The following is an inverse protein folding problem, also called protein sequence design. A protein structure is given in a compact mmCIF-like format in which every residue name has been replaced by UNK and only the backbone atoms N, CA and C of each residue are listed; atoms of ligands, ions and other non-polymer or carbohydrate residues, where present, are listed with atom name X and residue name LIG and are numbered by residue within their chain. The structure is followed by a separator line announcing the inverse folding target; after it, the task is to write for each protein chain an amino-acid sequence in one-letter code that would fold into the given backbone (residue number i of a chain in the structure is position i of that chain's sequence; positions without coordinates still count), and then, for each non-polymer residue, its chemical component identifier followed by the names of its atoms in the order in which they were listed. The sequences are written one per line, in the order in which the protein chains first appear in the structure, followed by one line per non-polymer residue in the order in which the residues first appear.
data_IF_760688393373
#
_entry.id   IF_760688393373
#
_cell.length_a   1.000
_cell.length_b   1.000
_cell.length_c   1.000
_cell.angle_alpha   90.00
_cell.angle_beta   90.00
_cell.angle_gamma   90.00
#
_symmetry.space_group_name_H-M   'P 1'
#
loop_
_entity.id
_entity.type
_entity.pdbx_description
1 polymer ?
#
# COMPACT_ATOMS: atom_id res chain seq x y z
N UNK A 1 -12.82 4.01 -28.04
CA UNK A 1 -11.50 4.08 -27.58
C UNK A 1 -11.06 3.45 -26.50
N UNK A 2 -9.88 2.78 -26.04
CA UNK A 2 -10.01 1.95 -24.65
C UNK A 2 -9.83 3.75 -23.44
N UNK A 3 -10.56 2.83 -22.27
CA UNK A 3 -9.99 3.78 -21.44
C UNK A 3 -8.69 3.55 -20.60
N UNK A 4 -7.72 4.29 -20.25
CA UNK A 4 -6.81 4.13 -19.43
C UNK A 4 -6.63 4.75 -17.94
N UNK A 5 -6.79 4.64 -16.90
CA UNK A 5 -6.84 5.51 -15.50
C UNK A 5 -5.35 5.85 -15.21
N UNK A 6 -5.13 7.12 -15.11
CA UNK A 6 -3.22 6.96 -14.47
C UNK A 6 -3.55 8.05 -13.26
N UNK A 7 -2.87 7.49 -12.21
CA UNK A 7 -2.77 7.79 -10.78
C UNK A 7 -1.61 8.69 -10.63
N UNK A 8 -1.13 9.79 -10.50
CA UNK A 8 -0.04 10.46 -9.97
C UNK A 8 -0.09 10.65 -8.26
N UNK A 9 0.96 10.49 -7.75
CA UNK A 9 1.36 10.72 -5.96
C UNK A 9 1.85 11.62 -6.42
N UNK A 10 1.86 12.37 -5.14
CA UNK A 10 1.72 14.05 -4.26
C UNK A 10 3.41 14.33 -4.89
N UNK A 11 3.86 13.49 -4.98
CA UNK A 11 5.26 13.97 -5.40
C UNK A 11 5.61 14.35 -7.17
N UNK A 12 4.41 13.28 -7.78
CA UNK A 12 4.34 13.33 -8.68
C UNK A 12 4.09 14.83 -9.37
N UNK A 13 2.94 15.35 -8.61
CA UNK A 13 2.25 16.38 -8.51
C UNK A 13 3.06 17.72 -8.27
N UNK A 14 4.15 17.86 -7.09
CA UNK A 14 4.82 18.94 -6.23
C UNK A 14 5.22 20.15 -6.60
N UNK A 15 5.73 19.64 -8.08
CA UNK A 15 6.50 21.09 -8.50
C UNK A 15 6.29 21.28 -9.70
N UNK A 16 7.03 22.05 -10.74
CA UNK A 16 6.64 22.71 -12.05
C UNK A 16 7.50 21.43 -12.96
N UNK A 17 8.43 21.02 -12.65
CA UNK A 17 9.34 20.01 -13.27
C UNK A 17 8.60 18.43 -13.05
N UNK A 18 7.89 17.93 -12.51
CA UNK A 18 6.72 16.97 -11.85
C UNK A 18 5.90 16.89 -12.63
N UNK A 19 5.18 18.08 -12.65
CA UNK A 19 3.63 18.46 -13.63
C UNK A 19 4.27 17.99 -15.14
N UNK A 20 4.91 19.10 -15.34
CA UNK A 20 5.36 18.71 -16.75
C UNK A 20 5.28 17.12 -17.90
N UNK A 21 6.31 16.49 -16.48
CA UNK A 21 6.50 15.22 -16.93
C UNK A 21 5.01 14.42 -16.70
N UNK A 22 4.25 14.19 -15.92
CA UNK A 22 2.95 13.92 -15.49
C UNK A 22 2.13 14.28 -17.04
N UNK A 23 2.10 15.71 -17.59
CA UNK A 23 1.80 16.13 -18.84
C UNK A 23 2.23 15.34 -20.04
N UNK A 24 3.39 15.16 -20.23
CA UNK A 24 3.71 14.20 -21.11
C UNK A 24 3.46 12.98 -21.23
N UNK A 25 3.28 12.27 -20.28
CA UNK A 25 2.75 10.65 -20.07
C UNK A 25 1.30 10.80 -19.85
N UNK A 26 0.20 11.41 -19.97
CA UNK A 26 -1.17 11.89 -20.18
C UNK A 26 -1.11 12.48 -21.85
N UNK A 27 -0.17 13.04 -22.36
CA UNK A 27 -0.06 13.14 -23.73
C UNK A 27 0.06 11.95 -24.92
N UNK A 28 1.01 11.16 -24.24
CA UNK A 28 1.44 10.31 -24.92
C UNK A 28 0.52 9.36 -24.68
N UNK A 29 0.21 8.83 -23.83
CA UNK A 29 -1.48 7.72 -23.97
C UNK A 29 -2.71 8.19 -25.13
N UNK A 30 -2.66 9.69 -25.22
CA UNK A 30 -3.70 10.23 -26.14
C UNK A 30 -3.28 10.12 -27.48
N UNK A 31 -2.06 10.27 -27.28
CA UNK A 31 -1.10 10.18 -28.81
C UNK A 31 -1.71 8.19 -29.00
N UNK A 32 -1.78 7.71 -28.15
CA UNK A 32 -2.26 5.93 -28.42
C UNK A 32 -3.40 6.02 -28.93
N UNK A 33 -4.24 6.99 -28.76
CA UNK A 33 -5.48 6.96 -29.15
C UNK A 33 -6.52 6.56 -27.85
N UNK A 34 -5.87 6.45 -27.13
CA UNK A 34 -6.77 6.39 -25.42
C UNK A 34 -7.55 7.06 -25.01
N UNK A 35 -9.28 7.01 -23.97
CA UNK A 35 -9.32 8.27 -23.33
C UNK A 35 -8.67 8.04 -22.09
N UNK A 36 -8.17 9.21 -21.36
CA UNK A 36 -7.14 9.33 -20.64
C UNK A 36 -8.19 9.80 -18.97
N UNK A 37 -8.41 9.24 -17.73
CA UNK A 37 -8.47 9.76 -16.74
C UNK A 37 -7.37 9.52 -15.42
N UNK A 38 -6.98 10.67 -15.26
CA UNK A 38 -6.29 11.22 -14.56
C UNK A 38 -6.93 11.30 -12.67
N UNK A 39 -5.83 10.89 -11.71
CA UNK A 39 -6.53 10.71 -10.77
C UNK A 39 -4.96 11.26 -10.43
N UNK A 40 -5.23 12.70 -8.97
CA UNK A 40 -4.10 13.14 -8.36
C UNK A 40 -4.68 12.84 -6.98
N UNK A 41 -2.99 12.98 -6.01
CA UNK A 41 -2.68 13.22 -4.76
C UNK A 41 -2.53 14.69 -4.45
N UNK A 42 -2.91 15.00 -2.86
CA UNK A 42 -2.23 16.05 -3.10
C UNK A 42 -1.10 16.75 -3.06
N UNK A 43 -0.40 17.83 -3.46
CA UNK A 43 0.61 18.48 -3.88
C UNK A 43 1.76 18.56 -3.04
N UNK A 44 2.85 17.21 -3.07
CA UNK A 44 3.94 17.44 -2.23
C UNK A 44 3.46 16.52 -0.91
N UNK A 45 4.52 17.18 0.49
CA UNK A 45 4.29 16.52 1.57
C UNK A 45 4.59 17.49 2.15
N UNK A 46 4.91 16.75 3.73
CA UNK A 46 4.78 18.62 4.81
C UNK A 46 6.36 18.69 4.53
N UNK A 47 7.10 19.76 4.61
CA UNK A 47 5.65 20.79 5.15
C UNK A 47 5.27 21.70 3.62
N UNK A 48 4.74 21.24 2.57
CA UNK A 48 4.47 21.46 1.37
C UNK A 48 3.22 22.22 1.86
N UNK A 49 2.74 23.68 1.38
CA UNK A 49 1.22 24.07 1.61
C UNK A 49 -0.30 23.32 1.58
N UNK A 50 0.08 22.92 0.40
CA UNK A 50 -1.05 21.95 -0.29
C UNK A 50 -0.98 20.79 0.39
N UNK A 51 -0.17 20.10 0.91
CA UNK A 51 0.38 18.36 1.54
C UNK A 51 -1.06 18.41 2.49
N UNK A 52 -1.33 17.25 2.33
CA UNK A 52 -2.61 16.69 3.11
C UNK A 52 -2.40 16.87 5.25
N UNK A 53 -1.14 16.73 4.84
CA UNK A 53 -0.79 16.62 6.76
C UNK A 53 -0.50 18.02 7.05
N UNK A 54 -0.30 19.38 6.23
CA UNK A 54 0.04 20.38 6.20
C UNK A 54 -1.51 21.39 6.67
N UNK A 55 -2.14 20.47 5.80
CA UNK A 55 -3.96 20.64 6.02
C UNK A 55 -4.39 20.66 7.01
N UNK A 56 -3.74 19.59 7.65
CA UNK A 56 -4.56 18.38 8.78
C UNK A 56 -4.01 19.49 9.92
N UNK A 57 -2.58 19.47 9.72
CA UNK A 57 -1.78 20.89 10.77
C UNK A 57 -2.42 21.89 11.29
N UNK A 58 -3.29 21.80 9.92
CA UNK A 58 -3.62 24.01 10.18
C UNK A 58 -5.23 23.72 11.50
N UNK A 59 -5.75 22.92 10.94
CA UNK A 59 -7.21 22.71 11.33
C UNK A 59 -6.74 22.28 13.24
N UNK A 60 -6.12 21.75 12.95
CA UNK A 60 -4.98 20.69 14.32
C UNK A 60 -4.70 21.98 15.62
N UNK A 61 -4.42 22.91 14.70
CA UNK A 61 -3.97 24.16 15.50
C UNK A 61 -4.82 24.93 15.97
N UNK A 62 -6.06 24.90 15.71
CA UNK A 62 -7.14 25.85 15.87
C UNK A 62 -7.54 24.94 16.78
N UNK A 63 -8.10 23.35 16.46
CA UNK A 63 -8.77 22.26 17.69
C UNK A 63 -8.20 21.11 17.20
N UNK A 64 -7.50 20.70 18.64
CA UNK A 64 -6.77 19.20 18.43
C UNK A 64 -7.78 18.32 18.08
N UNK A 65 -9.20 18.32 18.63
CA UNK A 65 -10.25 17.37 18.66
C UNK A 65 -11.36 17.65 17.58
N UNK A 66 -10.81 18.87 16.35
CA UNK A 66 -11.69 18.73 15.67
C UNK A 66 -12.87 17.63 14.93
N UNK A 67 -13.73 17.53 14.54
CA UNK A 67 -14.57 16.81 14.35
C UNK A 67 -14.30 16.16 13.39
N UNK A 68 -14.19 14.46 12.74
CA UNK A 68 -14.07 13.81 11.69
C UNK A 68 -14.10 14.63 10.73
N UNK A 69 -14.90 14.49 10.37
CA UNK A 69 -15.97 15.63 9.16
C UNK A 69 -15.26 16.47 8.59
N UNK A 70 -14.50 17.50 9.96
CA UNK A 70 -14.23 18.86 9.51
C UNK A 70 -12.69 18.59 9.12
N UNK A 71 -12.31 17.61 9.43
CA UNK A 71 -10.67 16.89 9.28
C UNK A 71 -10.59 16.78 7.57
N UNK A 72 -11.88 15.82 7.34
CA UNK A 72 -11.82 15.58 6.03
C UNK A 72 -12.38 15.96 4.77
N UNK A 73 -13.29 17.65 5.47
CA UNK A 73 -13.16 18.31 4.30
C UNK A 73 -12.04 19.39 4.54
N UNK A 74 -11.48 19.67 5.06
CA UNK A 74 -10.21 20.02 4.41
C UNK A 74 -9.04 19.34 4.23
N UNK A 75 -8.78 18.03 4.55
CA UNK A 75 -8.00 17.49 3.89
C UNK A 75 -8.47 17.14 2.10
N UNK A 76 -8.97 17.06 2.07
CA UNK A 76 -10.12 16.77 0.83
C UNK A 76 -9.63 18.31 -0.08
N UNK A 77 -9.33 19.05 0.19
CA UNK A 77 -9.06 20.70 -0.35
C UNK A 77 -7.31 20.70 -1.15
N UNK A 78 -6.72 19.73 -0.35
CA UNK A 78 -5.25 19.90 -1.49
C UNK A 78 -5.25 18.64 -2.71
N UNK A 79 -6.39 17.97 -2.50
CA UNK A 79 -6.52 17.03 -4.06
C UNK A 79 -7.14 18.01 -5.18
N UNK A 80 -8.02 18.67 -4.56
CA UNK A 80 -8.93 19.69 -5.32
C UNK A 80 -8.31 20.74 -5.90
N UNK A 81 -7.11 20.75 -5.27
CA UNK A 81 -6.40 22.14 -5.36
C UNK A 81 -5.97 21.77 -6.93
N UNK A 82 -5.03 20.14 -6.49
CA UNK A 82 -4.29 19.87 -7.37
C UNK A 82 -4.79 19.10 -8.80
N UNK A 83 -6.13 19.18 -8.45
CA UNK A 83 -6.82 18.18 -10.26
C UNK A 83 -7.05 19.96 -10.87
N UNK A 84 -7.54 21.01 -10.25
CA UNK A 84 -7.24 22.35 -10.72
C UNK A 84 -5.53 22.77 -11.80
N UNK A 85 -4.72 22.55 -10.90
CA UNK A 85 -3.31 23.27 -11.59
C UNK A 85 -2.96 21.85 -12.71
N UNK A 86 -3.38 20.81 -12.29
CA UNK A 86 -2.99 19.90 -13.38
C UNK A 86 -3.66 19.71 -14.54
N UNK A 87 -5.14 19.99 -14.63
CA UNK A 87 -5.74 20.59 -15.70
C UNK A 87 -5.52 22.01 -16.54
N UNK A 88 -5.05 22.74 -15.48
CA UNK A 88 -4.33 24.05 -16.23
C UNK A 88 -3.02 23.78 -17.31
N UNK A 89 -2.54 22.76 -16.55
CA UNK A 89 -0.98 22.58 -16.77
C UNK A 89 -1.58 21.81 -18.32
N UNK A 90 -2.14 20.89 -18.55
CA UNK A 90 -2.52 20.03 -19.62
C UNK A 90 -3.14 21.18 -20.49
N UNK A 91 -4.23 22.18 -19.69
CA UNK A 91 -4.44 23.16 -21.29
C UNK A 91 -3.76 23.76 -21.84
N UNK A 92 -2.66 24.35 -21.20
CA UNK A 92 -1.37 24.98 -21.49
C UNK A 92 -0.42 24.08 -22.13
N UNK A 93 -0.51 23.13 -22.26
CA UNK A 93 0.22 21.98 -23.23
C UNK A 93 -0.77 21.36 -24.64
N UNK A 94 -1.98 22.30 -24.69
CA UNK A 94 -2.97 21.96 -25.97
C UNK A 94 -3.40 20.16 -25.96
N UNK A 95 -3.84 20.19 -24.47
CA UNK A 95 -4.78 18.83 -23.94
C UNK A 95 -5.83 19.15 -23.14
N UNK A 96 -6.81 19.53 -23.76
CA UNK A 96 -8.13 20.30 -23.15
C UNK A 96 -8.62 19.14 -21.68
N UNK A 97 -8.91 19.54 -20.86
CA UNK A 97 -8.60 18.66 -19.57
C UNK A 97 -9.66 19.17 -18.66
N UNK A 98 -10.64 18.43 -17.53
CA UNK A 98 -11.68 19.13 -16.68
C UNK A 98 -11.19 18.43 -15.89
N UNK A 99 -11.46 19.32 -14.57
CA UNK A 99 -10.70 19.08 -13.15
C UNK A 99 -12.70 18.65 -12.75
N UNK A 100 -12.24 17.45 -11.83
CA UNK A 100 -13.78 17.09 -10.72
C UNK A 100 -13.05 16.96 -9.62
N UNK A 101 -13.97 17.09 -8.71
CA UNK A 101 -13.89 17.00 -7.18
C UNK A 101 -14.34 14.85 -7.60
N UNK A 102 -14.32 14.39 -6.45
CA UNK A 102 -14.58 12.79 -6.04
C UNK A 102 -16.12 12.99 -5.93
N UNK A 103 -16.95 13.78 -5.41
CA UNK A 103 -18.14 14.07 -5.43
C UNK A 103 -18.73 14.38 -7.16
N UNK A 104 -17.90 15.23 -7.90
CA UNK A 104 -18.46 15.38 -9.08
C UNK A 104 -17.75 14.12 -10.34
N UNK A 105 -17.18 13.00 -9.88
CA UNK A 105 -16.93 12.41 -10.24
C UNK A 105 -17.52 11.30 -10.67
N UNK A 106 -18.56 11.04 -9.32
CA UNK A 106 -19.93 10.22 -9.03
C UNK A 106 -18.82 9.49 -7.96
N UNK A 107 -18.45 9.55 -7.05
CA UNK A 107 -17.63 8.68 -5.80
C UNK A 107 -18.81 8.84 -4.91
N UNK A 108 -19.47 7.93 -4.17
CA UNK A 108 -20.20 8.01 -3.03
C UNK A 108 -19.43 7.18 -2.01
N UNK A 109 -19.40 7.32 -0.98
CA UNK A 109 -19.37 6.53 0.28
C UNK A 109 -20.02 6.28 1.64
N UNK A 110 -19.80 6.04 2.45
CA UNK A 110 -20.61 5.55 3.49
C UNK A 110 -19.65 7.03 4.63
N UNK A 111 -19.84 7.44 5.76
CA UNK A 111 -20.15 8.35 6.41
C UNK A 111 -19.07 7.86 7.64
N UNK A 112 -18.23 7.22 7.32
CA UNK A 112 -17.39 7.08 8.45
C UNK A 112 -15.52 7.89 8.03
N UNK A 113 -15.98 9.16 8.64
CA UNK A 113 -14.94 9.76 8.62
C UNK A 113 -13.36 10.11 8.33
N UNK A 114 -12.95 9.99 7.82
CA UNK A 114 -11.06 9.94 8.10
C UNK A 114 -10.64 8.20 7.26
N UNK A 115 -11.61 6.82 6.82
CA UNK A 115 -11.28 5.98 6.33
C UNK A 115 -12.74 5.18 5.97
N UNK A 116 -13.18 6.03 4.89
CA UNK A 116 -14.49 6.09 4.46
C UNK A 116 -14.78 4.71 3.25
N UNK A 117 -15.32 4.23 3.13
CA UNK A 117 -15.54 3.23 2.07
C UNK A 117 -16.16 3.33 1.01
N UNK A 118 -15.63 3.30 -0.09
CA UNK A 118 -16.48 3.77 -2.02
C UNK A 118 -17.70 2.59 -1.60
N UNK A 119 -19.07 3.03 -2.02
CA UNK A 119 -20.15 2.28 -1.34
C UNK A 119 -20.40 2.48 -3.12
N UNK A 120 -20.48 3.29 -3.93
CA UNK A 120 -20.99 3.52 -5.27
C UNK A 120 -20.21 4.62 -6.48
N UNK A 121 -19.67 4.16 -7.33
CA UNK A 121 -19.30 4.87 -8.27
C UNK A 121 -20.29 5.24 -9.52
N UNK A 122 -20.61 6.08 -9.99
CA UNK A 122 -21.52 6.35 -11.04
C UNK A 122 -21.20 7.80 -11.86
N UNK A 123 -20.42 7.27 -12.94
CA UNK A 123 -19.05 8.07 -13.63
C UNK A 123 -19.76 8.57 -14.76
N UNK A 124 -21.28 9.21 -14.68
CA UNK A 124 -21.59 9.76 -15.63
C UNK A 124 -20.78 10.97 -16.38
N UNK A 125 -20.58 12.35 -15.22
CA UNK A 125 -19.75 13.15 -15.76
C UNK A 125 -18.22 12.91 -16.27
N UNK A 126 -17.56 11.76 -15.97
CA UNK A 126 -16.38 11.59 -16.21
C UNK A 126 -16.35 10.94 -17.91
N UNK A 127 -17.47 10.33 -18.05
CA UNK A 127 -18.16 9.74 -19.39
C UNK A 127 -18.10 11.02 -20.64
N UNK A 128 -19.24 11.68 -19.83
CA UNK A 128 -19.34 13.17 -20.78
C UNK A 128 -18.11 14.10 -21.03
N UNK A 129 -16.90 13.98 -20.04
CA UNK A 129 -16.07 14.84 -20.08
C UNK A 129 -15.43 14.11 -21.42
N UNK A 130 -15.17 12.83 -21.29
CA UNK A 130 -14.44 12.18 -22.27
C UNK A 130 -15.16 12.20 -23.54
N UNK A 131 -15.97 11.67 -23.61
CA UNK A 131 -17.36 12.02 -24.96
C UNK A 131 -16.98 13.41 -25.50
N UNK A 132 -16.29 14.76 -25.39
CA UNK A 132 -15.92 15.67 -25.88
C UNK A 132 -15.05 15.36 -25.65
N UNK A 133 -13.96 14.60 -25.85
CA UNK A 133 -12.60 14.54 -26.15
C UNK A 133 -11.55 14.84 -25.39
N UNK A 134 -11.95 15.24 -23.93
CA UNK A 134 -11.09 15.75 -22.93
C UNK A 134 -10.99 14.77 -21.81
N UNK A 135 -9.94 15.30 -20.95
CA UNK A 135 -9.34 14.70 -20.14
C UNK A 135 -9.99 14.71 -18.80
N UNK A 136 -10.56 13.89 -17.89
CA UNK A 136 -10.64 13.86 -16.77
C UNK A 136 -10.16 13.98 -15.51
N UNK A 137 -9.89 15.00 -15.05
CA UNK A 137 -8.89 14.92 -13.87
C UNK A 137 -9.47 15.00 -12.44
N UNK A 138 -9.23 13.94 -12.06
CA UNK A 138 -10.66 13.48 -10.64
C UNK A 138 -9.53 13.85 -9.66
N UNK A 139 -9.95 14.35 -8.67
CA UNK A 139 -9.23 14.30 -6.87
C UNK A 139 -9.52 13.15 -6.64
N UNK A 140 -8.27 11.95 -6.17
CA UNK A 140 -7.97 11.16 -5.26
C UNK A 140 -8.41 11.27 -4.18
N UNK A 141 -8.30 10.22 -3.45
CA UNK A 141 -8.77 10.36 -1.54
C UNK A 141 -9.97 10.51 -1.31
N UNK A 142 -11.00 10.99 -2.22
CA UNK A 142 -12.65 11.56 -1.99
C UNK A 142 -13.45 10.97 -2.40
N UNK A 143 -14.17 11.53 -1.27
CA UNK A 143 -15.70 11.31 -1.90
C UNK A 143 -16.82 11.81 -1.51
N UNK A 144 -18.18 11.82 -1.67
CA UNK A 144 -19.31 12.17 -0.72
C UNK A 144 -20.16 11.12 -0.19
N UNK A 145 -21.04 11.52 1.34
CA UNK A 145 -21.90 10.93 1.63
C UNK A 145 -23.11 11.21 0.34
N UNK A 146 -24.19 10.48 1.30
CA UNK A 146 -25.27 10.56 0.77
C UNK A 146 -26.07 11.96 1.32
N UNK A 147 -25.67 12.80 2.13
CA UNK A 147 -25.93 13.92 2.91
C UNK A 147 -25.22 15.08 2.13
N UNK A 148 -24.29 14.75 1.27
CA UNK A 148 -23.40 15.78 0.32
C UNK A 148 -22.05 16.10 1.07
N UNK A 149 -21.62 15.17 1.85
CA UNK A 149 -20.42 15.86 2.99
C UNK A 149 -19.20 15.00 2.24
N UNK A 150 -18.58 16.01 2.27
CA UNK A 150 -17.18 15.25 1.99
C UNK A 150 -16.36 14.50 3.12
N UNK A 151 -16.14 13.15 2.25
CA UNK A 151 -15.10 12.02 3.32
C UNK A 151 -13.79 11.61 2.45
N UNK A 152 -12.62 11.23 3.59
CA UNK A 152 -11.62 10.75 3.15
C UNK A 152 -11.12 9.56 2.70
N UNK A 153 -10.90 8.86 1.93
CA UNK A 153 -10.53 6.92 1.99
C UNK A 153 -9.58 6.65 2.93
N UNK A 154 -8.84 7.59 3.69
CA UNK A 154 -7.84 7.19 4.43
C UNK A 154 -6.39 6.48 3.45
N UNK A 155 -5.53 6.31 4.45
CA UNK A 155 -4.24 5.69 3.47
C UNK A 155 -4.60 4.98 2.39
N UNK A 156 -3.56 5.95 1.48
CA UNK A 156 -3.51 5.09 0.05
C UNK A 156 -5.52 5.45 -0.41
N UNK A 157 -5.76 6.10 -0.31
CA UNK A 157 -6.76 6.71 -1.03
C UNK A 157 -7.30 6.81 -1.99
N UNK A 158 -6.10 7.65 -2.85
CA UNK A 158 -5.43 8.52 -4.22
C UNK A 158 -5.41 6.76 -5.16
N UNK A 159 -4.69 5.87 -4.49
CA UNK A 159 -4.64 4.32 -5.80
C UNK A 159 -6.12 3.88 -5.31
N UNK A 160 -6.46 3.88 -4.16
CA UNK A 160 -7.94 3.12 -4.00
C UNK A 160 -9.21 3.79 -5.33
N UNK A 161 -9.32 5.41 -5.41
CA UNK A 161 -10.03 5.75 -6.20
C UNK A 161 -9.57 5.37 -7.90
N UNK A 162 -8.37 5.30 -8.12
CA UNK A 162 -7.64 5.40 -9.25
C UNK A 162 -8.29 3.37 -9.75
N UNK A 163 -8.01 2.70 -9.16
CA UNK A 163 -8.41 1.09 -9.12
C UNK A 163 -9.90 1.32 -9.17
N UNK A 164 -10.77 1.74 -8.43
CA UNK A 164 -12.03 2.03 -8.07
C UNK A 164 -12.60 2.69 -9.55
N UNK A 165 -12.26 3.74 -10.27
CA UNK A 165 -12.73 4.41 -11.45
C UNK A 165 -12.37 3.15 -12.95
N UNK A 166 -10.95 2.70 -12.36
CA UNK A 166 -10.67 1.74 -13.42
C UNK A 166 -11.90 0.62 -13.36
N UNK A 167 -11.97 -0.25 -12.49
CA UNK A 167 -13.19 -1.02 -12.11
C UNK A 167 -14.38 -0.97 -12.79
N UNK A 168 -15.06 0.68 -12.63
CA UNK A 168 -16.01 1.17 -12.95
C UNK A 168 -16.54 1.36 -14.42
N UNK A 169 -14.96 1.98 -14.79
CA UNK A 169 -14.92 2.41 -15.98
C UNK A 169 -14.69 1.58 -17.00
N UNK A 170 -14.54 0.23 -16.56
CA UNK A 170 -13.85 -1.15 -17.49
C UNK A 170 -12.55 -0.40 -18.24
N UNK A 171 -11.66 -0.25 -17.67
CA UNK A 171 -10.35 0.47 -17.91
C UNK A 171 -9.39 -1.13 -18.53
N UNK A 172 -8.91 -0.68 -19.69
CA UNK A 172 -7.33 -1.58 -20.41
C UNK A 172 -6.92 -1.64 -19.10
N UNK A 173 -6.32 -0.86 -18.64
CA UNK A 173 -4.87 -0.90 -17.82
C UNK A 173 -4.86 0.21 -16.23
N UNK A 174 -4.59 0.21 -15.34
CA UNK A 174 -4.67 1.27 -14.64
C UNK A 174 -3.24 1.27 -14.08
N UNK A 175 -2.45 2.86 -14.23
CA UNK A 175 -1.28 3.00 -13.99
C UNK A 175 -1.13 3.74 -13.23
N UNK A 176 0.16 3.27 -12.38
CA UNK A 176 -0.07 3.84 -10.80
C UNK A 176 1.36 5.14 -10.55
N UNK A 177 1.58 6.01 -11.19
CA UNK A 177 3.14 6.71 -11.34
C UNK A 177 3.17 7.22 -9.73
N UNK A 178 4.24 6.84 -9.66
CA UNK A 178 5.33 6.55 -8.33
C UNK A 178 6.44 7.37 -8.09
N UNK A 179 7.40 7.40 -7.05
CA UNK A 179 9.11 7.63 -6.91
C UNK A 179 9.95 6.72 -7.25
N UNK A 180 8.84 5.24 -7.37
CA UNK A 180 9.90 4.48 -7.78
C UNK A 180 9.35 3.81 -9.02
N UNK A 181 10.50 3.09 -9.93
CA UNK A 181 10.40 2.24 -10.84
C UNK A 181 9.40 1.07 -11.50
N UNK A 182 8.76 0.65 -10.36
CA UNK A 182 8.22 -0.55 -10.58
C UNK A 182 8.38 -1.40 -8.97
N UNK A 183 8.32 -2.61 -8.95
CA UNK A 183 8.21 -3.49 -7.41
C UNK A 183 9.34 -4.33 -8.10
N UNK A 184 10.81 -4.21 -6.93
CA UNK A 184 11.60 -5.34 -7.04
C UNK A 184 11.62 -6.14 -6.28
N UNK A 185 12.57 -7.19 -6.59
CA UNK A 185 12.39 -8.31 -5.48
C UNK A 185 12.84 -7.98 -4.12
N UNK A 186 13.14 -7.27 -3.51
CA UNK A 186 13.94 -6.27 -2.17
C UNK A 186 14.08 -5.03 -2.22
N UNK A 187 13.62 -4.22 -1.41
CA UNK A 187 14.22 -2.80 -1.33
C UNK A 187 15.92 -2.83 -1.21
N UNK A 188 16.22 -2.06 -2.52
CA UNK A 188 17.51 -1.97 -2.97
C UNK A 188 18.60 -1.27 -2.54
N UNK A 189 17.91 -0.68 -1.42
CA UNK A 189 18.76 0.12 -0.08
C UNK A 189 19.23 -0.78 0.67
N UNK A 190 18.40 -1.87 1.14
CA UNK A 190 18.66 -3.14 1.99
C UNK A 190 19.45 -4.41 1.46
N UNK A 191 19.17 -4.56 -0.05
CA UNK A 191 19.94 -5.89 -0.69
C UNK A 191 20.11 -4.81 -2.15
N UNK A 192 21.58 -4.65 -2.55
CA UNK A 192 21.57 -4.09 -3.37
C UNK A 192 21.68 -4.78 -4.87
N UNK A 193 21.59 -6.46 -4.91
CA UNK A 193 21.67 -7.45 -6.07
C UNK A 193 19.98 -7.41 -5.99
N UNK A 194 19.01 -6.20 -5.48
CA UNK A 194 17.80 -6.41 -5.83
C UNK A 194 17.69 -6.20 -7.58
N UNK A 195 16.47 -7.10 -7.94
CA UNK A 195 15.90 -6.83 -9.34
C UNK A 195 14.59 -6.31 -9.52
N UNK A 196 14.60 -5.70 -10.96
CA UNK A 196 13.20 -4.99 -11.18
C UNK A 196 12.49 -6.83 -11.56
N UNK A 197 11.16 -6.29 -11.58
CA UNK A 197 10.38 -7.34 -11.69
C UNK A 197 9.39 -6.47 -12.74
N UNK A 198 9.49 -7.22 -13.99
CA UNK A 198 8.76 -7.25 -14.94
C UNK A 198 7.41 -6.81 -15.36
N UNK A 199 7.07 -8.29 -14.46
CA UNK A 199 5.77 -8.68 -14.19
C UNK A 199 5.68 -9.43 -12.98
N UNK A 200 4.23 -9.40 -12.10
CA UNK A 200 3.70 -9.64 -10.50
C UNK A 200 2.50 -10.52 -10.77
N UNK A 201 1.87 -11.40 -9.72
CA UNK A 201 0.67 -11.50 -9.44
C UNK A 201 0.00 -10.46 -8.66
N UNK A 202 -1.39 -10.40 -8.31
CA UNK A 202 -2.03 -9.96 -7.28
C UNK A 202 -1.63 -10.48 -6.06
N UNK A 203 -1.54 -11.92 -6.26
CA UNK A 203 -1.59 -12.24 -4.76
C UNK A 203 0.24 -11.76 -4.24
N UNK A 204 0.83 -11.88 -5.15
CA UNK A 204 2.57 -11.41 -4.62
C UNK A 204 2.70 -10.09 -4.17
N UNK A 205 1.80 -9.10 -4.85
CA UNK A 205 2.04 -7.76 -4.35
C UNK A 205 0.94 -7.97 -3.29
N UNK A 206 0.13 -8.20 -3.31
CA UNK A 206 -0.59 -8.16 -1.93
C UNK A 206 -0.14 -8.69 -0.87
N UNK A 207 1.04 -9.88 -0.32
CA UNK A 207 1.22 -10.45 -0.01
C UNK A 207 2.96 -9.39 0.57
N UNK A 208 3.34 -8.90 0.00
CA UNK A 208 4.36 -8.02 -0.45
C UNK A 208 4.02 -6.94 0.55
N UNK A 209 2.76 -5.98 0.11
CA UNK A 209 2.18 -5.20 0.55
C UNK A 209 1.87 -5.30 2.33
N UNK A 210 1.33 -6.68 2.14
CA UNK A 210 1.16 -7.22 4.28
C UNK A 210 2.78 -7.56 4.82
N UNK A 211 3.21 -7.69 4.03
CA UNK A 211 4.77 -7.67 4.36
C UNK A 211 5.52 -6.60 4.73
N UNK A 212 4.92 -5.32 4.56
CA UNK A 212 5.58 -4.19 4.97
C UNK A 212 5.86 -3.28 3.15
N UNK A 213 6.16 -3.55 1.87
CA UNK A 213 6.38 -2.98 1.13
C UNK A 213 5.71 -1.86 0.93
N UNK A 214 6.09 -1.20 0.51
CA UNK A 214 4.88 0.18 0.98
C UNK A 214 5.49 0.93 -1.16
N UNK A 215 5.04 -0.11 -2.22
CA UNK A 215 4.77 0.58 -3.53
C UNK A 215 3.26 0.63 -3.84
N UNK A 216 2.25 0.15 -3.67
CA UNK A 216 0.86 0.67 -3.54
C UNK A 216 0.10 0.14 -2.20
N UNK A 217 -0.99 0.42 -2.11
CA UNK A 217 -1.70 0.48 -1.54
C UNK A 217 -2.99 -0.61 -1.55
N UNK A 218 -3.11 -1.71 -0.81
CA UNK A 218 -3.60 -3.05 -0.59
C UNK A 218 -4.89 -2.94 -0.86
N UNK A 219 -5.69 -2.15 -0.60
CA UNK A 219 -6.75 -2.10 -0.68
C UNK A 219 -6.94 -1.40 -2.67
N UNK A 220 -6.34 -1.33 -3.37
CA UNK A 220 -6.62 -0.63 -4.74
C UNK A 220 -6.02 -2.03 -5.45
N UNK A 221 -4.83 -2.96 -4.42
CA UNK A 221 -4.18 -4.15 -5.59
C UNK A 221 -5.72 -5.28 -5.30
N UNK A 222 -6.68 -5.05 -4.20
CA UNK A 222 -7.54 -6.00 -3.81
C UNK A 222 -9.13 -5.65 -5.06
N UNK A 223 -9.39 -4.49 -5.01
CA UNK A 223 -10.11 -3.82 -6.39
C UNK A 223 -9.64 -4.28 -7.58
N UNK A 224 -8.88 -4.33 -7.94
CA UNK A 224 -7.69 -4.43 -9.34
C UNK A 224 -7.96 -5.74 -9.28
N UNK A 225 -7.44 -6.74 -8.63
CA UNK A 225 -7.55 -8.47 -8.34
C UNK A 225 -9.20 -8.47 -8.70
N UNK A 226 -10.23 -8.41 -8.22
CA UNK A 226 -11.79 -8.71 -7.95
C UNK A 226 -12.24 -8.48 -9.44
N UNK A 227 -11.97 -7.34 -10.14
CA UNK A 227 -12.50 -6.97 -11.53
C UNK A 227 -11.50 -7.11 -11.99
N UNK A 228 -10.08 -8.02 -12.57
CA UNK A 228 -9.42 -8.32 -13.10
C UNK A 228 -9.31 -7.23 -13.84
N UNK A 229 -8.60 -6.21 -13.81
CA UNK A 229 -7.90 -4.58 -14.16
C UNK A 229 -6.55 -5.29 -13.90
N UNK A 230 -5.55 -5.19 -15.07
CA UNK A 230 -4.42 -4.77 -14.89
C UNK A 230 -3.91 -4.12 -14.26
N UNK A 231 -2.99 -3.94 -13.55
CA UNK A 231 -2.56 -2.49 -12.79
C UNK A 231 -1.16 -2.23 -13.31
N UNK A 232 -0.38 -1.28 -14.00
CA UNK A 232 1.05 -1.05 -14.34
C UNK A 232 1.35 0.01 -13.10
N UNK A 233 2.44 -0.52 -12.29
CA UNK A 233 3.19 0.39 -11.38
C UNK A 233 4.53 1.04 -12.08
N UNK A 234 4.38 2.28 -12.23
CA UNK A 234 5.13 3.44 -13.07
C UNK A 234 6.20 4.01 -12.44
N UNK A 235 7.31 4.96 -12.62
CA UNK A 235 7.49 6.26 -12.19
C UNK A 235 7.13 7.09 -13.11
N UNK A 236 6.80 8.15 -12.53
CA UNK A 236 6.59 9.94 -13.16
C UNK A 236 8.17 10.06 -13.87
N UNK A 237 9.40 9.57 -13.37
CA UNK A 237 10.57 10.46 -13.44
C UNK A 237 11.87 9.55 -14.43
N UNK A 238 10.92 8.10 -14.87
CA UNK A 238 11.60 7.70 -15.48
C UNK A 238 10.87 6.94 -16.83
N UNK A 239 11.68 6.39 -18.04
CA UNK A 239 10.23 5.76 -19.28
C UNK A 239 10.34 4.40 -18.83
N UNK A 240 10.77 4.26 -17.48
CA UNK A 240 10.68 2.49 -17.49
C UNK A 240 9.35 1.92 -17.86
N UNK A 241 8.89 0.37 -17.87
CA UNK A 241 7.88 0.37 -18.78
C UNK A 241 6.86 -0.03 -17.37
N UNK A 242 8.07 -0.16 -15.64
CA UNK A 242 7.25 -0.69 -14.43
C UNK A 242 6.98 -1.94 -14.98
N UNK A 243 6.26 -2.05 -13.32
CA UNK A 243 5.94 -3.52 -13.18
C UNK A 243 4.45 -3.73 -13.40
N UNK A 244 4.09 -5.07 -14.71
CA UNK A 244 2.65 -5.07 -14.77
C UNK A 244 2.33 -5.87 -14.03
N UNK A 245 0.78 -5.73 -13.03
CA UNK A 245 0.44 -6.82 -12.19
C UNK A 245 -1.13 -7.10 -12.64
N UNK A 246 -1.39 -8.49 -12.88
CA UNK A 246 -2.19 -8.84 -13.23
C UNK A 246 -2.10 -10.57 -12.99
N UNK A 247 -3.58 -11.30 -13.12
CA UNK A 247 -3.57 -12.46 -13.28
C UNK A 247 -2.52 -13.42 -14.46
N UNK A 248 -1.52 -13.22 -13.28
CA UNK A 248 -0.40 -14.40 -14.39
C UNK A 248 -1.17 -15.52 -14.64
N UNK A 249 -1.93 -16.10 -15.52
CA UNK A 249 -2.73 -16.72 -16.21
C UNK A 249 -1.07 -18.02 -16.70
N UNK A 250 -0.58 -19.00 -16.38
CA UNK A 250 0.29 -19.83 -16.66
C UNK A 250 0.84 -19.57 -17.52
N UNK A 251 1.51 -18.70 -18.26
CA UNK A 251 1.99 -18.33 -19.95
C UNK A 251 1.95 -19.94 -20.38
N UNK A 252 1.23 -20.29 -21.21
CA UNK A 252 1.25 -21.61 -22.10
C UNK A 252 2.17 -21.42 -23.35
N UNK A 253 3.67 -20.44 -22.27
CA UNK A 253 4.96 -21.09 -23.10
C UNK A 253 5.42 -21.82 -22.00
N UNK A 254 5.77 -22.90 -22.72
CA UNK A 254 6.55 -23.97 -22.07
C UNK A 254 8.18 -23.93 -22.11
N UNK A 255 8.01 -22.94 -20.76
CA UNK A 255 9.46 -22.70 -20.03
C UNK A 255 9.27 -24.04 -19.52
N UNK A 256 10.41 -24.96 -19.54
CA UNK A 256 10.42 -25.91 -18.44
C UNK A 256 10.93 -25.81 -16.88
N UNK A 257 11.48 -24.39 -17.35
CA UNK A 257 11.75 -23.77 -15.40
C UNK A 257 10.62 -23.87 -14.69
N UNK A 258 10.46 -24.69 -13.67
CA UNK A 258 10.03 -24.46 -12.57
C UNK A 258 10.01 -23.19 -12.09
N UNK A 259 8.57 -22.90 -11.47
CA UNK A 259 8.30 -21.43 -11.21
C UNK A 259 8.97 -20.97 -10.26
N UNK A 260 9.67 -19.87 -10.02
CA UNK A 260 9.70 -19.25 -9.01
C UNK A 260 9.06 -19.69 -7.37
N UNK A 261 9.78 -20.50 -6.67
CA UNK A 261 8.73 -20.87 -5.21
C UNK A 261 8.89 -18.88 -4.63
N UNK A 262 10.20 -18.54 -4.50
CA UNK A 262 9.76 -17.08 -3.51
C UNK A 262 10.28 -15.78 -4.49
N UNK A 263 9.04 -14.63 -4.84
CA UNK A 263 9.74 -13.45 -5.80
C UNK A 263 10.01 -12.34 -4.87
N UNK A 264 9.83 -12.43 -3.65
CA UNK A 264 10.62 -11.08 -3.26
C UNK A 264 11.12 -11.42 -1.41
N UNK A 265 11.79 -10.40 -1.29
CA UNK A 265 12.14 -10.74 0.29
C UNK A 265 11.54 -9.20 0.70
N UNK A 266 11.10 -9.28 2.19
CA UNK A 266 10.30 -7.78 2.72
C UNK A 266 10.89 -7.17 4.49
N UNK A 267 11.33 -6.43 4.35
CA UNK A 267 11.62 -5.93 5.67
C UNK A 267 10.53 -4.99 6.29
N UNK A 268 10.91 -5.52 7.89
CA UNK A 268 9.97 -4.09 8.48
C UNK A 268 10.61 -3.65 9.92
N UNK A 269 11.53 -2.72 10.33
CA UNK A 269 11.97 -2.40 11.00
C UNK A 269 11.26 -2.10 12.85
N UNK A 270 12.06 -1.60 13.30
CA UNK A 270 10.87 -0.67 14.78
C UNK A 270 9.64 -1.21 15.27
N UNK A 271 10.45 -2.81 15.33
CA UNK A 271 9.36 -3.97 15.89
C UNK A 271 9.92 -4.11 17.84
N UNK A 272 8.67 -4.14 18.35
CA UNK A 272 9.29 -4.85 19.77
C UNK A 272 8.52 -6.25 20.13
N UNK A 273 9.19 -7.25 20.32
CA UNK A 273 8.32 -8.40 20.77
C UNK A 273 7.84 -8.47 22.34
N UNK A 274 6.61 -9.09 21.96
CA UNK A 274 5.93 -9.30 23.72
C UNK A 274 5.86 -10.42 24.30
N UNK A 275 6.53 -10.93 25.40
CA UNK A 275 6.12 -12.63 25.46
C UNK A 275 5.10 -11.93 26.94
N UNK A 276 3.77 -13.12 26.86
CA UNK A 276 3.21 -12.85 28.03
C UNK A 276 3.57 -14.48 28.64
N UNK A 277 3.68 -14.76 29.66
CA UNK A 277 4.32 -15.93 30.16
C UNK A 277 2.77 -16.31 31.44
N UNK A 278 2.21 -17.61 31.28
CA UNK A 278 2.15 -17.87 32.59
C UNK A 278 0.80 -19.11 31.61
N UNK A 279 -0.10 -19.65 32.21
CA UNK A 279 -0.90 -20.73 32.25
C UNK A 279 -2.50 -19.44 31.54
N UNK A 280 -2.07 -19.02 30.70
CA UNK A 280 -3.14 -18.16 29.75
C UNK A 280 -4.30 -19.08 29.16
N UNK A 281 -4.31 -20.60 29.13
CA UNK A 281 -5.22 -21.30 28.73
C UNK A 281 -6.64 -21.80 29.32
N UNK A 282 -5.61 -21.98 30.80
CA UNK A 282 -7.18 -22.33 31.93
C UNK A 282 -8.21 -21.60 32.32
N UNK A 283 -8.02 -20.16 31.61
CA UNK A 283 -9.14 -19.47 31.83
C UNK A 283 -9.20 -18.91 29.62
N UNK A 284 -9.90 -19.27 29.09
CA UNK A 284 -10.33 -18.70 27.61
C UNK A 284 -10.40 -17.59 27.49
N UNK A 285 -10.99 -16.94 28.79
CA UNK A 285 -11.27 -15.34 29.04
C UNK A 285 -9.97 -14.77 28.89
N UNK A 286 -8.78 -15.56 28.95
CA UNK A 286 -7.50 -15.04 29.11
C UNK A 286 -7.10 -14.21 27.54
N UNK A 287 -6.99 -14.99 26.86
CA UNK A 287 -6.56 -15.23 26.01
C UNK A 287 -7.45 -14.42 25.18
N UNK A 288 -8.52 -14.47 24.97
CA UNK A 288 -9.71 -13.28 24.49
C UNK A 288 -9.50 -11.55 24.96
N UNK A 289 -9.18 -11.02 26.59
CA UNK A 289 -9.03 -10.16 27.08
C UNK A 289 -7.84 -9.38 26.53
N UNK A 290 -6.58 -10.19 26.48
CA UNK A 290 -5.31 -9.63 25.62
C UNK A 290 -5.21 -9.07 24.50
N UNK A 291 -6.38 -9.82 23.45
CA UNK A 291 -6.62 -9.26 22.07
C UNK A 291 -7.94 -8.29 22.02
N UNK A 292 -8.67 -8.78 22.95
CA UNK A 292 -9.58 -7.46 22.91
C UNK A 292 -9.44 -6.32 22.96
N UNK A 293 -9.33 -6.09 24.86
CA UNK A 293 -8.05 -4.73 24.88
C UNK A 293 -7.56 -4.23 23.96
N UNK A 294 -5.71 -4.81 23.76
CA UNK A 294 -5.28 -3.70 22.65
C UNK A 294 -6.07 -3.81 21.56
N UNK A 295 -7.32 -4.28 21.13
CA UNK A 295 -7.81 -3.66 19.64
C UNK A 295 -8.36 -2.21 20.19
N UNK A 296 -9.03 -2.67 21.81
CA UNK A 296 -9.94 -0.95 22.30
C UNK A 296 -8.74 -0.24 22.09
N UNK A 297 -7.84 -0.58 22.38
CA UNK A 297 -6.75 0.57 22.15
C UNK A 297 -6.31 0.99 21.02
N UNK A 298 -6.73 0.76 20.06
CA UNK A 298 -5.84 0.21 18.45
C UNK A 298 -4.62 -0.04 18.57
N UNK A 299 -4.28 -1.15 19.17
CA UNK A 299 -2.81 -1.81 18.87
C UNK A 299 -3.33 -2.83 17.60
N UNK A 300 -2.34 -2.61 16.84
CA UNK A 300 -1.93 -3.86 16.14
C UNK A 300 -1.18 -4.82 16.21
N UNK A 301 -1.82 -6.00 16.04
CA UNK A 301 -0.41 -7.26 16.38
C UNK A 301 -0.38 -7.94 15.06
N UNK A 302 0.95 -8.52 15.57
CA UNK A 302 1.39 -9.37 14.15
C UNK A 302 2.86 -10.69 14.71
N UNK A 303 2.63 -11.61 13.79
CA UNK A 303 3.11 -12.37 14.24
C UNK A 303 2.62 -12.84 15.47
N UNK A 304 1.52 -13.66 15.59
CA UNK A 304 1.06 -13.86 16.78
C UNK A 304 1.59 -15.72 17.23
N UNK A 305 2.11 -16.00 17.96
CA UNK A 305 2.28 -17.61 18.21
C UNK A 305 1.33 -17.69 19.70
N UNK A 306 0.86 -18.41 19.88
CA UNK A 306 -0.04 -18.64 20.77
C UNK A 306 0.52 -20.35 21.54
N UNK A 307 0.74 -20.51 22.54
CA UNK A 307 1.29 -21.69 23.14
C UNK A 307 1.01 -21.81 24.57
N UNK A 308 0.70 -23.43 24.99
CA UNK A 308 0.03 -23.60 26.44
C UNK A 308 0.70 -22.67 27.36
N UNK A 309 1.83 -22.57 27.77
CA UNK A 309 2.38 -22.16 28.48
C UNK A 309 2.55 -19.74 28.20
N UNK A 310 2.48 -19.79 26.86
CA UNK A 310 3.30 -18.06 26.51
C UNK A 310 2.51 -18.04 25.25
N UNK A 311 1.81 -16.37 25.53
CA UNK A 311 1.69 -16.16 24.00
C UNK A 311 2.93 -15.10 23.60
N UNK A 312 3.23 -14.82 22.51
CA UNK A 312 4.20 -14.27 21.42
C UNK A 312 4.13 -13.58 20.49
N UNK A 313 3.96 -12.05 20.68
CA UNK A 313 3.68 -11.22 19.58
C UNK A 313 4.53 -10.07 19.53
N UNK A 314 4.20 -9.25 17.77
CA UNK A 314 4.93 -8.24 18.25
C UNK A 314 4.01 -7.26 17.43
N UNK A 315 4.42 -5.86 18.12
CA UNK A 315 3.62 -4.56 17.85
C UNK A 315 4.81 -3.48 17.47
N UNK A 316 4.47 -2.54 17.01
CA UNK A 316 5.15 -1.58 16.41
C UNK A 316 5.55 -0.57 17.61
N UNK A 317 7.47 -0.54 17.50
CA UNK A 317 7.89 0.16 18.19
C UNK A 317 7.59 1.30 19.57
N UNK A 318 6.68 2.16 18.65
CA UNK A 318 6.31 3.34 19.08
C UNK A 318 4.92 2.75 20.16
N UNK A 319 4.26 2.33 19.44
CA UNK A 319 3.22 1.72 20.65
C UNK A 319 3.13 0.35 21.88
N UNK A 320 4.64 0.04 22.18
CA UNK A 320 4.95 -1.52 23.00
C UNK A 320 4.42 -0.74 24.16
N UNK A 321 5.18 0.40 24.68
CA UNK A 321 5.02 1.18 25.93
C UNK A 321 3.62 0.87 26.19
N UNK A 322 2.58 1.46 25.66
CA UNK A 322 1.08 1.53 25.50
C UNK A 322 0.18 -0.14 25.49
N UNK A 323 1.03 -0.69 24.60
CA UNK A 323 0.53 -2.20 24.72
C UNK A 323 0.98 -2.85 26.41
N UNK A 324 2.36 -2.69 26.34
CA UNK A 324 2.44 -2.90 27.99
C UNK A 324 2.03 -2.52 29.03
N UNK A 325 1.33 -0.86 29.06
CA UNK A 325 0.66 -0.02 30.42
C UNK A 325 -0.96 -0.85 30.07
N UNK A 326 -1.74 -1.00 29.24
CA UNK A 326 -2.96 -1.88 29.00
C UNK A 326 -3.09 -3.32 29.64
N UNK A 327 -1.97 -4.36 29.17
CA UNK A 327 -1.63 -5.65 29.73
C UNK A 327 -1.74 -5.71 31.86
N UNK A 328 -1.14 -4.66 31.84
CA UNK A 328 -0.90 -4.56 33.09
C UNK A 328 -2.02 -4.75 33.49
N UNK A 329 -3.05 -3.52 33.46
CA UNK A 329 -4.49 -2.80 33.60
C UNK A 329 -5.28 -4.23 34.05
N UNK A 330 -4.41 -5.32 32.90
CA UNK A 330 -5.49 -6.76 33.43
C UNK A 330 -4.63 -7.56 34.27
N UNK A 331 -3.56 -7.02 34.77
CA UNK A 331 -3.32 -8.06 35.80
C UNK A 331 -1.92 -8.96 34.87
N UNK A 332 -1.41 -8.86 33.71
CA UNK A 332 -0.54 -9.64 32.68
C UNK A 332 0.60 -8.82 32.42
N UNK A 333 1.58 -9.62 32.99
CA UNK A 333 3.13 -9.13 32.65
C UNK A 333 3.70 -9.28 31.92
N UNK A 334 4.07 -8.70 30.63
CA UNK A 334 4.92 -8.34 29.42
C UNK A 334 6.40 -8.62 29.27
N UNK A 335 7.10 -9.74 28.99
CA UNK A 335 8.26 -9.61 29.06
C UNK A 335 8.29 -8.65 27.71
N UNK A 336 9.51 -7.17 27.16
CA UNK A 336 9.48 -7.00 26.10
C UNK A 336 11.02 -7.35 26.13
N UNK A 337 11.09 -7.35 24.48
CA UNK A 337 12.38 -7.45 23.57
C UNK A 337 12.70 -6.52 22.51
N UNK A 338 12.74 -5.40 22.75
CA UNK A 338 12.50 -4.52 21.73
C UNK A 338 13.80 -4.17 20.74
N UNK A 339 13.97 -3.48 19.94
CA UNK A 339 15.24 -3.37 18.68
C UNK A 339 14.98 -5.16 17.97
N UNK A 340 13.64 -5.49 17.38
CA UNK A 340 13.62 -6.49 16.36
C UNK A 340 13.40 -5.88 14.97
N UNK A 341 13.30 -6.98 13.82
CA UNK A 341 12.70 -6.56 12.90
C UNK A 341 12.42 -7.83 12.18
N UNK A 342 10.93 -7.91 11.86
CA UNK A 342 10.66 -8.97 10.41
C UNK A 342 11.04 -8.84 9.08
N UNK A 343 11.62 -9.95 8.84
CA UNK A 343 12.13 -10.10 7.35
C UNK A 343 11.61 -11.62 6.93
N UNK A 344 10.55 -11.13 6.10
CA UNK A 344 9.95 -12.34 5.19
C UNK A 344 10.40 -12.57 3.98
N UNK A 345 10.21 -13.60 3.40
CA UNK A 345 9.96 -14.15 2.58
C UNK A 345 8.71 -14.42 1.52
N UNK A 346 8.42 -13.77 0.47
CA UNK A 346 7.07 -13.48 -0.15
C UNK A 346 7.30 -14.64 -1.28
N UNK A 347 6.18 -15.44 -1.57
CA UNK A 347 6.22 -15.77 -3.07
C UNK A 347 4.62 -17.26 -2.96
N UNK A 348 3.85 -16.77 -4.04
CA UNK A 348 2.97 -17.66 -4.43
C UNK A 348 3.31 -19.32 -4.68
N UNK A 349 4.39 -19.46 -5.14
CA UNK A 349 5.04 -20.91 -5.60
C UNK A 349 5.09 -21.43 -4.32
N UNK A 350 5.52 -21.13 -3.05
CA UNK A 350 5.71 -21.53 -1.78
C UNK A 350 4.43 -22.55 -1.24
N UNK A 351 3.39 -22.65 -1.69
CA UNK A 351 2.00 -23.68 -1.17
C UNK A 351 2.35 -24.83 -1.42
N UNK A 352 2.72 -25.65 -0.33
CA UNK A 352 2.49 -27.19 -0.73
C UNK A 352 4.30 -27.59 -1.29
N UNK A 353 4.81 -26.60 -1.35
CA UNK A 353 6.01 -26.98 -2.02
C UNK A 353 7.57 -27.52 -0.45
N UNK A 354 7.48 -28.40 0.04
CA UNK A 354 8.40 -29.00 1.50
C UNK A 354 9.89 -28.62 0.81
N UNK A 355 10.13 -28.27 2.00
CA UNK A 355 11.73 -27.85 2.33
C UNK A 355 11.96 -26.24 1.99
N UNK A 356 10.83 -25.36 2.00
CA UNK A 356 11.01 -23.44 1.98
C UNK A 356 11.74 -23.43 3.26
N UNK A 357 11.03 -23.43 3.89
CA UNK A 357 11.73 -23.40 5.53
C UNK A 357 12.77 -24.02 6.02
N UNK A 358 13.16 -24.94 5.61
CA UNK A 358 14.88 -25.33 5.43
C UNK A 358 15.73 -24.73 5.14
N UNK A 359 15.41 -23.81 3.74
CA UNK A 359 16.26 -23.15 3.34
C UNK A 359 16.05 -21.98 3.70
N UNK A 360 15.17 -21.20 3.90
CA UNK A 360 15.16 -19.86 5.13
C UNK A 360 16.01 -20.60 6.23
N UNK A 361 15.83 -21.23 7.21
CA UNK A 361 16.66 -21.36 8.12
C UNK A 361 18.09 -21.82 8.07
N UNK A 362 18.42 -22.42 6.63
CA UNK A 362 20.00 -22.47 6.27
C UNK A 362 20.83 -21.24 6.44
N UNK A 363 20.08 -20.52 5.12
CA UNK A 363 19.95 -19.46 5.17
C UNK A 363 21.11 -17.90 6.13
N UNK A 364 19.42 -17.98 6.89
CA UNK A 364 19.58 -17.72 8.63
C UNK A 364 21.05 -17.98 9.07
N UNK A 365 20.89 -19.45 9.53
CA UNK A 365 22.32 -20.19 9.95
C UNK A 365 23.24 -19.77 9.85
N UNK A 366 23.80 -19.59 8.29
CA UNK A 366 25.10 -19.22 7.94
C UNK A 366 25.53 -17.89 7.86
N UNK A 367 24.22 -16.71 7.81
CA UNK A 367 24.35 -15.73 7.77
C UNK A 367 24.68 -15.33 9.35
N UNK A 368 24.82 -16.47 10.23
CA UNK A 368 24.70 -16.05 11.66
C UNK A 368 23.89 -15.32 12.49
N UNK A 369 22.53 -15.62 11.77
CA UNK A 369 21.55 -14.34 12.00
C UNK A 369 20.43 -15.00 13.16
N UNK A 370 20.39 -14.28 14.11
CA UNK A 370 19.14 -15.25 15.48
C UNK A 370 18.03 -14.89 15.39
N UNK A 371 17.48 -15.82 14.90
CA UNK A 371 15.82 -15.81 14.88
C UNK A 371 14.96 -16.26 15.91
N UNK A 372 14.73 -15.24 16.33
CA UNK A 372 13.50 -14.49 17.64
C UNK A 372 12.11 -15.52 17.74
N UNK A 373 11.36 -15.43 16.38
CA UNK A 373 10.55 -16.17 16.23
C UNK A 373 9.98 -15.82 14.78
N UNK A 374 9.05 -17.16 14.33
CA UNK A 374 8.39 -17.35 12.62
C UNK A 374 7.37 -17.32 13.00
N UNK A 375 6.61 -17.23 12.03
CA UNK A 375 5.42 -16.80 11.88
C UNK A 375 5.10 -17.35 10.03
N UNK A 376 4.35 -18.37 9.15
CA UNK A 376 4.06 -18.45 8.38
C UNK A 376 2.57 -18.73 8.02
N UNK A 377 2.48 -18.31 6.37
CA UNK A 377 1.42 -17.79 5.35
C UNK A 377 1.73 -19.20 4.24
N UNK A 378 0.63 -19.02 3.42
CA UNK A 378 0.60 -20.22 2.39
C UNK A 378 1.08 -19.24 1.31
N UNK A 379 2.01 -17.98 1.50
CA UNK A 379 2.25 -17.39 0.56
C UNK A 379 3.71 -16.27 0.84
N UNK A 380 3.71 -16.79 2.53
CA UNK A 380 5.23 -16.09 2.90
C UNK A 380 5.51 -17.22 4.32
N UNK A 381 6.79 -16.57 4.65
CA UNK A 381 7.49 -17.16 5.40
C UNK A 381 8.40 -16.11 6.69
N UNK A 382 7.64 -15.51 7.63
CA UNK A 382 8.17 -14.34 8.39
C UNK A 382 9.13 -14.63 9.66
N UNK A 383 10.47 -13.87 9.51
CA UNK A 383 11.16 -14.32 10.81
C UNK A 383 11.92 -13.06 11.43
N UNK A 384 11.05 -13.23 12.83
CA UNK A 384 11.59 -12.11 13.40
C UNK A 384 13.26 -12.29 14.01
N UNK A 385 13.97 -10.82 14.15
CA UNK A 385 15.15 -10.87 14.03
C UNK A 385 15.51 -9.81 14.99
N UNK A 386 16.83 -9.77 14.98
CA UNK A 386 17.39 -8.56 16.00
C UNK A 386 17.85 -7.31 14.91
N UNK A 387 17.32 -6.08 14.91
CA UNK A 387 16.99 -5.37 14.07
C UNK A 387 18.61 -4.91 13.49
N UNK A 388 19.54 -4.98 14.53
CA UNK A 388 20.96 -5.15 13.81
C UNK A 388 21.28 -6.10 13.00
N UNK A 389 20.25 -7.52 12.69
CA UNK A 389 20.85 -7.94 11.67
C UNK A 389 19.92 -8.18 10.04
N UNK A 390 18.82 -7.38 10.00
CA UNK A 390 17.88 -7.22 9.33
C UNK A 390 18.52 -7.27 8.37
N UNK A 391 19.24 -6.23 7.78
CA UNK A 391 20.15 -6.32 6.58
C UNK A 391 20.61 -7.25 6.09
N UNK A 392 21.87 -8.12 6.79
CA UNK A 392 22.10 -9.44 6.90
C UNK A 392 21.37 -10.86 6.84
N UNK A 393 20.20 -10.32 7.01
CA UNK A 393 19.16 -11.81 6.94
C UNK A 393 18.26 -11.52 5.77
N UNK A 394 18.10 -10.12 5.58
CA UNK A 394 17.25 -9.97 4.09
C UNK A 394 18.28 -10.53 2.76
N UNK A 395 19.67 -9.82 2.91
CA UNK A 395 20.76 -10.37 2.12
C UNK A 395 20.72 -12.02 1.60
N UNK A 396 20.79 -12.58 2.91
CA UNK A 396 21.08 -13.93 2.78
C UNK A 396 19.90 -14.57 2.37
N UNK A 397 18.78 -14.44 2.41
CA UNK A 397 17.43 -14.97 1.94
C UNK A 397 17.59 -14.56 0.72
N UNK A 398 18.02 -13.40 -0.29
CA UNK A 398 18.09 -13.37 -1.19
C UNK A 398 18.75 -13.64 -1.98
N UNK A 399 19.46 -14.29 -1.29
CA UNK A 399 20.88 -14.90 -2.27
C UNK A 399 20.36 -16.53 -1.78
N UNK A 400 19.69 -16.85 -1.28
CA UNK A 400 19.75 -18.15 -0.79
C UNK A 400 18.31 -18.50 -2.09
N UNK A 401 17.39 -17.53 -2.22
CA UNK A 401 16.72 -17.95 -3.30
C UNK A 401 16.12 -17.55 -5.18
N UNK A 402 17.84 -16.75 -4.67
CA UNK A 402 18.41 -16.18 -5.96
C UNK A 402 17.82 -15.62 -6.87
N UNK A 403 16.85 -14.45 -6.00
CA UNK A 403 16.40 -13.58 -6.88
C UNK A 403 17.06 -12.31 -7.41
N UNK A 404 18.58 -12.34 -7.14
CA UNK A 404 18.83 -11.30 -8.12
C UNK A 404 19.98 -11.89 -9.50
N UNK A 405 19.28 -12.93 -9.68
CA UNK A 405 19.47 -14.32 -11.67
C UNK A 405 18.95 -13.34 -12.31
#
# INVERSE_FOLDING_TARGET
MGIVVQKFGGTSVANEESRARLVAKVIEARHDGKDVVVVVSAMGRKPAPYATDTLLDLVGSVCLTAPPRERDAIAACGETISTVVVAAALEAAGCPAVSLTGGQAGISTDSNYTDARITKIEPRRILEVLSDGKVAVVAGFQGVTERGDVTTLGRGGSDTTAAALGATLGAEIVEIYTDVEGVMTADPRVVPEARFQDTMSYTDLIEMANQGAKVVHLRAVEIAMHSRIPLAIKSTFSDSPGTLVADVAPRAVATFAPPRVVSAVTTVAERTQLVLQGDLYSDTGSVLGVFSTLADQRISVDMINVFPDRIAFIVASREAAAAVETLKELGIDAETNPGCAKVSVVGEGMRGVPGVMARVARALHDAAVRVLQTSDSHYSISCLVPESDMERAARALHAQFELGK
#
